data_IF_462001116572
#
_entry.id   IF_462001116572
#
_cell.length_a   1.000
_cell.length_b   1.000
_cell.length_c   1.000
_cell.angle_alpha   90.00
_cell.angle_beta   90.00
_cell.angle_gamma   90.00
#
_symmetry.space_group_name_H-M   'P 1'
#
loop_
_entity.id
_entity.type
_entity.pdbx_description
1 polymer ?
#
# COMPACT_ATOMS: atom_id res chain seq x y z
N UNK A 1 10.52 -6.73 -1.56
CA UNK A 1 9.94 -7.77 -1.76
C UNK A 1 10.18 -7.54 -3.68
N UNK A 2 11.13 -8.74 -4.13
CA UNK A 2 11.33 -8.52 -5.73
C UNK A 2 10.48 -9.52 -6.14
N UNK A 3 9.92 -9.59 -7.32
CA UNK A 3 9.01 -10.60 -8.25
C UNK A 3 9.71 -10.81 -9.36
N UNK A 4 10.56 -12.13 -9.51
CA UNK A 4 10.97 -12.45 -10.55
C UNK A 4 10.11 -13.19 -11.50
N UNK A 5 10.01 -13.32 -12.89
CA UNK A 5 9.25 -14.27 -13.29
C UNK A 5 7.89 -14.77 -12.36
N UNK A 6 7.36 -13.51 -12.18
CA UNK A 6 6.07 -14.13 -11.56
C UNK A 6 6.20 -14.66 -9.68
N UNK A 7 7.27 -14.98 -9.08
CA UNK A 7 8.07 -16.09 -7.82
C UNK A 7 7.84 -14.57 -6.93
N UNK A 8 7.48 -14.33 -5.97
CA UNK A 8 7.92 -13.59 -4.35
C UNK A 8 9.42 -14.45 -3.76
N UNK A 9 10.02 -13.26 -4.28
CA UNK A 9 11.15 -14.03 -3.84
C UNK A 9 12.06 -13.56 -2.50
N UNK A 10 11.79 -14.31 -1.43
CA UNK A 10 12.23 -13.88 0.37
C UNK A 10 14.08 -14.52 0.05
N UNK A 11 14.40 -13.64 0.51
CA UNK A 11 15.90 -13.65 0.56
C UNK A 11 16.30 -13.70 2.14
N UNK A 12 17.45 -13.88 2.51
CA UNK A 12 18.06 -13.19 4.30
C UNK A 12 18.69 -12.36 3.82
N UNK A 13 18.59 -11.04 4.14
CA UNK A 13 19.15 -10.21 4.18
C UNK A 13 20.30 -9.99 4.86
N UNK A 14 21.56 -10.17 5.14
CA UNK A 14 22.61 -10.08 6.04
C UNK A 14 23.77 -8.36 6.15
N UNK A 15 23.22 -7.40 5.14
CA UNK A 15 23.76 -6.17 5.46
C UNK A 15 22.96 -5.47 6.21
N UNK A 16 23.96 -4.56 6.55
CA UNK A 16 23.16 -3.69 7.70
C UNK A 16 22.95 -2.37 6.80
N UNK A 17 23.17 -2.21 6.06
CA UNK A 17 22.53 -0.98 5.21
C UNK A 17 21.62 -1.33 3.75
N UNK A 18 20.53 -0.83 3.55
CA UNK A 18 19.78 -0.98 2.25
C UNK A 18 18.61 0.29 2.45
N UNK A 19 18.31 0.27 0.89
CA UNK A 19 17.25 1.47 0.40
C UNK A 19 16.02 0.53 0.20
N UNK A 20 15.20 1.70 0.98
CA UNK A 20 14.03 0.57 0.88
C UNK A 20 12.76 2.54 1.24
N UNK A 21 11.83 1.73 0.04
CA UNK A 21 10.32 2.97 0.05
C UNK A 21 9.25 1.75 0.56
N UNK A 22 9.07 2.54 2.00
CA UNK A 22 7.94 1.65 2.69
C UNK A 22 6.98 2.44 3.86
N UNK A 23 6.29 1.84 4.05
CA UNK A 23 4.75 1.98 5.21
C UNK A 23 5.66 1.15 6.25
N UNK A 24 5.58 1.34 7.36
CA UNK A 24 5.78 0.18 8.63
C UNK A 24 4.86 0.90 9.89
N UNK A 25 4.22 -0.22 10.52
CA UNK A 25 3.41 -0.19 11.60
C UNK A 25 4.13 -0.50 12.63
N UNK A 26 4.53 0.24 13.99
CA UNK A 26 5.18 -0.34 15.03
C UNK A 26 4.26 -0.24 15.73
N UNK A 27 4.48 -1.53 16.73
CA UNK A 27 2.95 -1.85 17.78
C UNK A 27 3.82 -2.28 18.95
N UNK A 28 3.20 -1.96 20.26
CA UNK A 28 3.76 -2.41 21.56
C UNK A 28 3.84 -4.24 22.00
N UNK A 29 2.98 -4.83 20.82
CA UNK A 29 2.51 -6.22 21.07
C UNK A 29 1.84 -6.32 22.10
N UNK A 30 1.03 -5.34 22.43
CA UNK A 30 -0.03 -5.97 23.63
C UNK A 30 -1.69 -6.08 22.85
N UNK A 31 -2.22 -6.62 23.33
CA UNK A 31 -3.53 -7.25 22.88
C UNK A 31 -4.65 -5.55 22.92
N UNK A 32 -5.48 -4.98 22.43
CA UNK A 32 -5.53 -4.31 21.89
C UNK A 32 -7.63 -4.41 21.23
N UNK A 33 -8.08 -3.37 21.28
CA UNK A 33 -9.61 -3.61 20.42
C UNK A 33 -8.52 -3.29 18.80
N UNK A 34 -9.39 -3.93 18.13
CA UNK A 34 -9.77 -3.82 16.30
C UNK A 34 -10.37 -3.53 15.91
N UNK A 35 -10.54 -2.49 15.00
CA UNK A 35 -11.96 -2.69 14.10
C UNK A 35 -11.92 -3.42 12.86
N UNK A 36 -12.77 -4.92 13.13
CA UNK A 36 -13.13 -5.66 12.23
C UNK A 36 -14.48 -5.08 11.31
N UNK A 37 -13.83 -5.54 10.02
CA UNK A 37 -14.79 -5.45 8.63
C UNK A 37 -14.62 -6.65 7.42
N UNK A 38 -15.92 -6.87 7.98
CA UNK A 38 -16.69 -7.90 6.75
C UNK A 38 -17.36 -7.51 5.67
N UNK A 39 -16.58 -7.30 4.25
CA UNK A 39 -17.30 -6.52 3.59
C UNK A 39 -17.82 -7.74 2.00
N UNK A 40 -18.90 -8.07 1.64
CA UNK A 40 -19.59 -8.76 0.65
C UNK A 40 -19.91 -7.62 -0.16
N UNK A 41 -19.06 -8.14 -1.52
CA UNK A 41 -19.87 -7.07 -2.95
C UNK A 41 -18.98 -5.65 -2.38
N UNK A 42 -18.97 -5.03 -3.84
CA UNK A 42 -18.65 -3.73 -3.99
C UNK A 42 -20.07 -3.07 -4.85
N UNK A 43 -20.63 -2.21 -3.89
CA UNK A 43 -21.67 -1.69 -4.72
C UNK A 43 -21.01 -0.39 -5.76
N UNK A 44 -21.31 -0.60 -7.70
CA UNK A 44 -20.69 0.18 -8.17
C UNK A 44 -19.56 -0.23 -9.14
N UNK A 45 -18.48 1.04 -9.09
CA UNK A 45 -17.35 0.06 -10.01
C UNK A 45 -16.09 -0.20 -8.82
N UNK A 46 -15.04 -1.20 -10.11
CA UNK A 46 -13.99 -1.36 -9.68
C UNK A 46 -13.33 -0.10 -8.61
N UNK A 47 -12.36 -0.27 -7.24
CA UNK A 47 -12.22 0.21 -6.54
C UNK A 47 -11.24 -0.41 -5.46
N UNK A 48 -10.36 0.79 -4.60
CA UNK A 48 -9.69 0.19 -3.65
C UNK A 48 -10.60 -0.01 -2.07
N UNK A 49 -9.95 -0.91 -1.80
CA UNK A 49 -10.33 -1.23 0.02
C UNK A 49 -10.25 -0.18 1.13
N UNK A 50 -8.76 -0.01 1.02
CA UNK A 50 -8.19 1.13 2.05
C UNK A 50 -8.97 2.70 1.50
N UNK A 51 -9.06 2.12 -0.11
CA UNK A 51 -9.18 3.91 -0.48
C UNK A 51 -10.79 4.29 -0.06
N UNK A 52 -11.65 3.24 -0.07
CA UNK A 52 -13.20 3.24 0.75
C UNK A 52 -13.21 3.79 1.84
N UNK A 53 -12.34 2.83 2.44
CA UNK A 53 -11.92 3.10 4.18
C UNK A 53 -11.53 4.20 4.52
N UNK A 54 -10.70 5.31 3.85
CA UNK A 54 -10.61 6.95 3.79
C UNK A 54 -11.55 7.85 3.26
N UNK A 55 -12.38 7.46 2.60
CA UNK A 55 -13.24 8.14 2.08
C UNK A 55 -14.61 8.03 3.05
N UNK A 56 -14.58 7.15 3.57
CA UNK A 56 -15.75 7.07 5.15
C UNK A 56 -15.31 8.00 5.82
N UNK A 57 -14.17 7.41 6.27
CA UNK A 57 -13.73 7.92 7.24
C UNK A 57 -12.91 9.69 7.54
N UNK A 58 -12.83 9.90 6.14
CA UNK A 58 -12.72 11.42 6.28
C UNK A 58 -14.61 12.20 6.13
N UNK A 59 -15.10 11.93 5.35
CA UNK A 59 -16.89 12.31 5.48
C UNK A 59 -17.48 11.80 6.75
N UNK A 60 -17.31 11.18 7.41
CA UNK A 60 -18.07 10.75 8.60
C UNK A 60 -17.80 11.79 9.73
N UNK A 61 -16.10 11.35 9.48
CA UNK A 61 -15.74 12.21 11.06
C UNK A 61 -15.46 13.47 10.82
N UNK A 62 -16.00 14.39 9.54
CA UNK A 62 -15.85 15.83 9.62
C UNK A 62 -13.73 16.37 9.23
N UNK A 63 -13.06 15.45 9.65
CA UNK A 63 -11.99 15.34 9.36
C UNK A 63 -10.82 16.68 8.51
N UNK A 64 -11.04 17.84 9.04
CA UNK A 64 -10.22 18.88 8.16
C UNK A 64 -9.08 18.53 8.15
N UNK A 65 -8.48 19.32 7.22
CA UNK A 65 -7.05 19.28 6.33
C UNK A 65 -6.07 18.90 7.37
N UNK A 66 -6.43 19.55 8.47
CA UNK A 66 -5.18 19.56 9.45
C UNK A 66 -4.79 18.20 10.86
N UNK A 67 -6.11 17.61 10.02
CA UNK A 67 -6.73 16.53 11.32
C UNK A 67 -6.35 15.40 10.38
N UNK A 68 -5.71 14.41 10.37
CA UNK A 68 -5.91 12.97 9.89
C UNK A 68 -6.12 11.81 11.05
N UNK A 69 -6.94 10.23 10.60
CA UNK A 69 -6.50 9.26 11.25
C UNK A 69 -5.65 8.07 10.02
N UNK A 70 -4.56 7.79 11.15
CA UNK A 70 -4.31 6.69 10.02
C UNK A 70 -4.37 5.39 11.02
N UNK A 71 -4.60 4.55 9.78
CA UNK A 71 -5.02 3.03 10.35
C UNK A 71 -3.78 1.92 9.96
N UNK A 72 -3.30 0.88 10.54
CA UNK A 72 -3.10 0.04 10.12
C UNK A 72 -3.52 -1.58 10.21
N UNK A 73 -3.61 -2.37 8.94
CA UNK A 73 -4.05 -3.56 9.26
C UNK A 73 -3.91 -4.41 8.25
N UNK A 74 -4.18 -5.36 8.68
CA UNK A 74 -4.30 -6.98 8.01
C UNK A 74 -5.56 -6.76 7.18
N UNK A 75 -5.81 -7.36 5.96
CA UNK A 75 -7.02 -7.78 4.99
C UNK A 75 -6.44 -9.21 4.41
N UNK A 76 -8.22 -9.69 4.26
CA UNK A 76 -8.35 -10.98 3.28
C UNK A 76 -8.70 -10.51 2.06
N UNK A 77 -8.52 -10.74 1.02
CA UNK A 77 -9.44 -11.00 -0.34
C UNK A 77 -9.78 -12.71 -0.17
N UNK A 78 -10.94 -12.76 0.11
CA UNK A 78 -11.51 -13.91 0.59
C UNK A 78 -12.20 -14.82 -0.94
N UNK A 79 -12.58 -13.63 -1.93
CA UNK A 79 -13.16 -14.06 -3.20
C UNK A 79 -13.08 -12.68 -3.91
N UNK A 80 -13.43 -13.08 -5.41
CA UNK A 80 -13.09 -12.23 -6.56
C UNK A 80 -11.11 -12.11 -6.63
N UNK A 81 -11.22 -10.83 -7.31
CA UNK A 81 -10.21 -10.89 -8.30
C UNK A 81 -9.81 -9.14 -8.01
N UNK A 82 -8.44 -9.25 -8.01
CA UNK A 82 -7.75 -7.88 -7.67
C UNK A 82 -6.64 -7.46 -8.92
N UNK A 83 -6.51 -5.92 -9.31
CA UNK A 83 -5.07 -5.83 -9.71
C UNK A 83 -3.79 -5.18 -9.11
N UNK A 84 -2.88 -5.68 -9.64
CA UNK A 84 -1.68 -5.34 -8.76
C UNK A 84 -0.72 -4.66 -9.72
N UNK A 85 0.55 -4.43 -8.97
CA UNK A 85 1.41 -4.27 -9.77
C UNK A 85 2.93 -4.90 -9.04
N UNK A 86 4.14 -5.04 -9.62
CA UNK A 86 5.28 -5.58 -9.35
C UNK A 86 6.30 -4.73 -9.36
N UNK A 87 7.04 -4.73 -8.45
CA UNK A 87 8.84 -3.62 -9.36
C UNK A 87 9.78 -4.47 -9.68
N UNK A 88 9.97 -4.40 -11.05
CA UNK A 88 11.13 -5.16 -11.45
C UNK A 88 12.44 -5.06 -10.26
N UNK A 89 13.22 -6.18 -11.18
CA UNK A 89 14.68 -6.17 -10.53
C UNK A 89 15.66 -5.24 -10.89
N UNK A 90 15.73 -4.53 -9.86
CA UNK A 90 16.56 -3.00 -10.03
C UNK A 90 17.47 -3.63 -10.73
N UNK A 91 18.48 -4.46 -10.92
CA UNK A 91 19.53 -5.06 -11.43
C UNK A 91 19.26 -4.61 -13.66
N UNK A 92 17.79 -4.99 -14.02
CA UNK A 92 17.18 -4.65 -15.10
C UNK A 92 16.90 -3.18 -15.08
N UNK A 93 16.73 -2.56 -14.30
CA UNK A 93 16.66 -0.51 -14.65
C UNK A 93 17.58 -0.14 -14.88
N UNK A 94 17.67 0.46 -16.14
CA UNK A 94 18.66 1.76 -16.53
C UNK A 94 18.99 2.77 -15.64
N UNK A 95 19.65 3.38 -15.13
CA UNK A 95 19.63 4.67 -14.11
C UNK A 95 18.96 5.56 -14.94
N UNK A 96 18.33 5.71 -16.07
CA UNK A 96 17.75 6.86 -16.78
C UNK A 96 16.57 6.93 -16.01
N UNK A 97 15.85 6.30 -15.41
CA UNK A 97 14.84 5.77 -14.56
C UNK A 97 14.60 6.40 -13.27
N UNK A 98 15.59 6.81 -13.09
CA UNK A 98 15.98 7.47 -11.32
C UNK A 98 15.90 9.14 -11.78
N UNK A 99 15.90 9.33 -12.64
CA UNK A 99 15.53 11.19 -12.63
C UNK A 99 14.13 11.54 -12.25
N UNK A 100 14.21 12.39 -11.53
CA UNK A 100 13.21 12.55 -10.70
C UNK A 100 12.48 13.45 -11.45
N UNK A 101 12.72 13.91 -12.26
CA UNK A 101 12.05 14.93 -13.79
C UNK A 101 11.57 14.03 -14.52
N UNK A 102 12.04 12.63 -14.40
CA UNK A 102 11.43 11.61 -15.46
C UNK A 102 10.17 10.74 -14.93
N UNK A 103 9.79 10.97 -14.15
CA UNK A 103 8.60 10.75 -13.20
C UNK A 103 7.74 10.28 -13.74
N UNK A 104 7.43 10.54 -15.05
CA UNK A 104 6.32 10.21 -16.17
C UNK A 104 6.83 8.68 -16.90
N UNK A 105 7.76 8.23 -16.01
CA UNK A 105 8.48 6.73 -16.36
C UNK A 105 8.23 5.60 -15.05
N UNK A 106 7.05 6.09 -14.68
CA UNK A 106 6.92 4.91 -13.45
C UNK A 106 5.49 3.59 -14.27
N UNK A 107 5.02 4.04 -15.30
CA UNK A 107 4.01 3.16 -15.82
C UNK A 107 4.90 2.77 -16.59
N UNK A 108 6.00 2.76 -16.95
CA UNK A 108 7.05 1.79 -17.65
C UNK A 108 7.60 1.00 -17.38
N UNK A 109 8.17 1.17 -15.91
CA UNK A 109 8.47 0.66 -14.59
C UNK A 109 7.76 -0.74 -14.28
N UNK A 110 6.70 -0.46 -14.10
CA UNK A 110 5.89 -1.35 -13.28
C UNK A 110 5.29 -2.07 -13.90
N UNK A 111 5.44 -3.57 -13.52
CA UNK A 111 4.92 -4.58 -14.17
C UNK A 111 3.06 -4.60 -13.65
N UNK A 112 1.75 -4.69 -14.59
CA UNK A 112 1.10 -4.49 -13.38
C UNK A 112 0.19 -6.31 -14.06
N UNK A 113 -0.22 -6.89 -13.38
CA UNK A 113 -1.00 -8.05 -13.33
C UNK A 113 -2.37 -8.00 -12.89
N UNK A 114 -3.27 -8.08 -13.80
CA UNK A 114 -4.43 -8.69 -13.44
C UNK A 114 -5.14 -9.64 -14.36
N UNK A 115 -6.33 -10.37 -14.02
CA UNK A 115 -6.88 -10.93 -11.91
C UNK A 115 -5.42 -11.47 -11.34
N UNK A 116 -5.49 -11.41 -10.05
CA UNK A 116 -4.90 -11.83 -9.15
C UNK A 116 -5.88 -12.15 -7.90
N UNK A 117 -5.57 -13.70 -7.49
CA UNK A 117 -6.34 -13.53 -6.18
C UNK A 117 -7.61 -14.88 -6.70
N UNK A 118 -8.27 -15.19 -6.40
CA UNK A 118 -8.70 -14.74 -4.50
C UNK A 118 -7.28 -15.48 -3.51
N UNK A 119 -7.77 -15.56 -2.31
CA UNK A 119 -6.86 -15.91 -1.07
C UNK A 119 -5.65 -15.44 -1.14
N UNK A 120 -5.93 -13.97 -0.90
CA UNK A 120 -4.88 -13.06 -0.72
C UNK A 120 -4.59 -12.68 0.80
N UNK A 121 -3.56 -12.23 1.18
CA UNK A 121 -3.33 -11.53 2.48
C UNK A 121 -2.90 -10.58 2.13
N UNK A 122 -3.24 -9.29 2.61
CA UNK A 122 -3.03 -8.35 2.33
C UNK A 122 -2.86 -7.21 3.68
N UNK A 123 -1.41 -6.47 3.44
CA UNK A 123 -0.97 -5.69 4.92
C UNK A 123 -0.79 -4.38 3.98
N UNK A 124 -1.63 -3.18 5.10
CA UNK A 124 -2.19 -2.23 4.76
C UNK A 124 -1.80 -1.37 5.77
N UNK A 125 -1.14 0.10 5.26
CA UNK A 125 -0.87 1.57 6.08
C UNK A 125 -2.00 2.63 5.34
N UNK A 126 -2.97 3.14 6.16
CA UNK A 126 -3.48 4.06 5.03
C UNK A 126 -3.47 5.04 6.08
N UNK A 127 -4.24 6.27 5.38
CA UNK A 127 -4.35 7.93 6.45
C UNK A 127 -5.10 8.64 5.65
N UNK A 128 -5.72 9.35 6.57
CA UNK A 128 -7.06 10.24 5.48
C UNK A 128 -6.78 11.80 5.17
N UNK A 129 -5.66 12.42 5.47
CA UNK A 129 -5.09 13.43 5.54
C UNK A 129 -3.18 13.46 5.02
N UNK A 130 -2.76 14.51 4.90
CA UNK A 130 -1.79 14.53 4.22
C UNK A 130 -0.83 14.69 5.68
N UNK A 131 0.19 13.75 6.15
CA UNK A 131 1.01 14.31 7.13
C UNK A 131 1.69 14.86 6.83
N UNK A 132 2.32 15.48 5.45
CA UNK A 132 3.04 16.59 5.31
C UNK A 132 2.87 17.91 5.17
N UNK A 133 1.75 18.28 5.86
CA UNK A 133 1.40 19.16 5.48
C UNK A 133 0.50 19.88 4.43
N UNK A 134 1.02 19.22 2.99
CA UNK A 134 0.03 19.49 1.89
C UNK A 134 1.75 19.72 1.14
N UNK A 135 3.07 19.65 1.83
CA UNK A 135 4.39 19.86 0.87
C UNK A 135 4.40 18.84 -0.04
N UNK A 136 4.51 17.43 0.04
CA UNK A 136 4.28 16.43 -1.06
C UNK A 136 3.02 16.01 -1.65
N UNK A 137 2.05 16.45 -0.92
CA UNK A 137 0.31 16.12 -1.33
C UNK A 137 0.10 14.47 -1.40
N UNK A 138 0.52 14.37 -0.20
CA UNK A 138 0.76 12.75 -0.20
C UNK A 138 -0.65 12.04 0.80
N UNK A 139 -2.11 13.24 0.78
CA UNK A 139 -3.16 12.53 0.22
C UNK A 139 -3.56 11.44 -0.63
N UNK A 140 -3.15 11.90 -2.01
CA UNK A 140 -3.96 11.01 -3.15
C UNK A 140 -3.15 9.93 -2.65
N UNK A 141 -1.78 9.64 -2.04
CA UNK A 141 -1.18 8.10 -2.14
C UNK A 141 -1.24 7.87 -0.46
N UNK A 142 -2.80 8.44 0.16
CA UNK A 142 -2.93 7.91 1.04
C UNK A 142 -3.13 6.13 1.67
N UNK A 143 -2.57 5.43 1.32
CA UNK A 143 -2.51 4.14 1.29
C UNK A 143 -1.15 3.52 0.69
N UNK A 144 -0.78 2.33 1.33
CA UNK A 144 -0.01 1.49 0.87
C UNK A 144 0.08 0.08 1.49
N UNK A 145 -0.39 -0.59 0.28
CA UNK A 145 -0.74 -2.38 0.58
C UNK A 145 -0.24 -3.25 -0.33
N UNK A 146 0.36 -3.78 0.50
CA UNK A 146 1.16 -5.33 -0.23
C UNK A 146 0.33 -6.59 0.27
N UNK A 147 0.42 -7.40 -0.97
CA UNK A 147 -0.16 -8.41 -0.43
C UNK A 147 0.90 -9.84 -1.13
N UNK A 148 0.35 -11.26 -0.24
CA UNK A 148 1.12 -12.43 -0.79
C UNK A 148 -0.40 -13.60 -0.96
N UNK A 149 -0.63 -14.56 -1.66
CA UNK A 149 -0.95 -15.50 -1.57
C UNK A 149 -0.82 -16.44 -0.51
N UNK A 150 -2.10 -17.23 0.07
CA UNK A 150 -1.73 -17.96 1.19
C UNK A 150 -1.96 -19.73 0.51
N UNK A 151 -2.28 -19.55 -0.77
CA UNK A 151 -2.18 -21.17 -1.37
C UNK A 151 -1.13 -21.25 -2.64
N UNK A 152 -0.90 -19.55 -2.94
CA UNK A 152 0.23 -19.80 -4.31
C UNK A 152 1.63 -18.79 -3.76
N UNK A 153 2.54 -19.20 -3.98
CA UNK A 153 3.30 -19.03 -3.60
C UNK A 153 4.47 -17.23 -4.38
N UNK A 154 3.80 -17.65 -5.64
CA UNK A 154 3.82 -16.70 -6.43
C UNK A 154 3.05 -15.82 -7.01
N UNK A 155 1.82 -15.75 -5.78
CA UNK A 155 0.80 -14.38 -5.85
C UNK A 155 1.11 -13.21 -4.85
N UNK A 156 2.55 -12.54 -5.11
CA UNK A 156 2.17 -11.28 -4.61
C UNK A 156 2.79 -9.69 -4.98
N UNK A 157 2.26 -8.95 -4.67
CA UNK A 157 2.84 -7.74 -5.26
C UNK A 157 2.13 -6.09 -4.39
N UNK A 158 1.73 -5.33 -5.18
CA UNK A 158 1.22 -4.12 -4.44
C UNK A 158 -0.13 -4.25 -4.83
N UNK A 159 -1.30 -4.11 -3.96
CA UNK A 159 -2.11 -3.94 -4.02
C UNK A 159 -2.87 -2.89 -4.96
N UNK A 160 -3.70 -2.63 -5.64
CA UNK A 160 -4.31 -1.31 -6.59
C UNK A 160 -5.85 -1.14 -6.20
N UNK A 161 -7.13 -1.99 -6.92
CA UNK A 161 -8.16 -2.22 -6.47
C UNK A 161 -8.64 -3.84 -7.12
N UNK A 162 -9.67 -3.90 -6.65
CA UNK A 162 -10.61 -5.41 -6.92
C UNK A 162 -11.27 -4.74 -8.74
N UNK A 163 -11.14 -5.89 -9.25
CA UNK A 163 -11.75 -6.17 -10.61
C UNK A 163 -13.02 -6.54 -11.10
N UNK A 164 -13.48 -7.27 -9.61
CA UNK A 164 -14.71 -8.15 -9.98
C UNK A 164 -15.61 -7.60 -8.95
N UNK A 165 -15.84 -6.34 -9.16
CA UNK A 165 -17.16 -5.99 -7.98
C UNK A 165 -17.90 -6.28 -7.28
N UNK A 166 -18.49 -7.16 -8.32
CA UNK A 166 -20.30 -8.15 -7.63
C UNK A 166 -19.48 -9.49 -6.75
N UNK A 167 -18.44 -10.25 -6.98
CA UNK A 167 -17.64 -11.18 -6.40
C UNK A 167 -17.10 -10.95 -5.43
N UNK A 168 -16.47 -9.63 -5.25
CA UNK A 168 -15.52 -9.41 -4.24
C UNK A 168 -15.51 -9.63 -2.66
N UNK A 169 -14.78 -10.20 -1.75
CA UNK A 169 -15.15 -10.51 -0.31
C UNK A 169 -13.83 -10.02 0.12
N UNK A 170 -14.15 -9.07 0.98
CA UNK A 170 -12.98 -9.06 1.95
C UNK A 170 -13.30 -9.10 3.76
N UNK A 171 -12.32 -9.78 4.09
CA UNK A 171 -12.29 -9.92 5.86
C UNK A 171 -10.93 -9.25 6.29
N UNK A 172 -11.23 -8.09 7.08
CA UNK A 172 -9.80 -7.54 7.57
C UNK A 172 -10.21 -7.13 9.12
N UNK A 173 -9.24 -6.92 9.60
CA UNK A 173 -8.85 -6.30 10.86
C UNK A 173 -7.48 -4.57 11.21
N UNK A 174 -8.17 -4.17 11.53
CA UNK A 174 -7.73 -2.32 11.71
C UNK A 174 -7.13 -2.23 12.96
N UNK A 175 -5.77 -1.31 13.36
CA UNK A 175 -6.06 -0.42 14.44
C UNK A 175 -5.57 0.80 13.98
N UNK A 176 -5.89 1.85 14.86
CA UNK A 176 -6.00 3.54 14.60
C UNK A 176 -4.18 3.55 15.70
N UNK A 177 -3.98 4.22 14.84
CA UNK A 177 -2.61 4.47 14.70
C UNK A 177 -2.51 5.69 16.04
N UNK A 178 -2.05 5.80 16.85
CA UNK A 178 -1.45 7.19 17.70
C UNK A 178 -0.88 8.28 17.62
N UNK A 179 0.12 7.72 16.68
CA UNK A 179 1.01 8.68 15.94
C UNK A 179 1.45 8.46 14.28
N UNK A 180 1.60 9.42 13.66
CA UNK A 180 2.09 8.90 12.12
C UNK A 180 3.67 10.01 12.11
N UNK A 181 4.87 9.23 11.84
CA UNK A 181 5.94 9.64 11.91
C UNK A 181 6.31 9.41 10.45
N UNK A 182 6.79 10.50 10.06
CA UNK A 182 7.42 10.44 8.90
C UNK A 182 9.25 10.39 8.90
N UNK A 183 9.61 9.05 8.13
CA UNK A 183 11.11 9.39 8.47
C UNK A 183 11.80 9.59 7.10
N UNK A 184 13.04 10.43 6.98
CA UNK A 184 13.75 10.97 5.72
C UNK A 184 12.99 11.53 4.77
N UNK A 185 12.96 13.38 5.52
CA UNK A 185 12.45 14.13 4.36
C UNK A 185 13.86 14.62 3.12
N UNK A 186 13.80 13.58 1.95
CA UNK A 186 14.47 13.41 1.22
C UNK A 186 14.56 14.79 0.16
N UNK A 187 12.86 15.51 0.13
CA UNK A 187 13.15 16.53 -0.52
C UNK A 187 13.96 17.88 0.58
N UNK A 188 13.94 17.63 1.09
CA UNK A 188 14.26 18.86 2.27
C UNK A 188 16.59 18.52 1.82
N UNK A 189 16.38 17.35 2.41
CA UNK A 189 18.16 16.83 1.70
C UNK A 189 18.42 17.51 0.25
N UNK A 190 17.37 17.18 -0.40
CA UNK A 190 17.85 17.57 -2.01
C UNK A 190 17.85 18.74 -2.47
N UNK A 191 16.89 19.89 -1.35
CA UNK A 191 17.19 21.23 -1.86
C UNK A 191 18.57 21.62 -1.35
N UNK A 192 19.23 21.06 -0.17
CA UNK A 192 20.43 21.44 0.27
C UNK A 192 21.61 20.80 -0.41
N UNK A 193 21.74 20.00 -1.50
CA UNK A 193 22.78 19.87 -2.36
C UNK A 193 22.88 20.49 -3.44
N UNK A 194 23.26 21.58 -3.33
CA UNK A 194 23.93 22.64 -5.01
C UNK A 194 25.06 22.31 -5.29
#
# INVERSE_FOLDING_TARGET
MCIRDRECIVEDYTASKHGGLGNVYYSDGVKGKVIYLKIKKRIGKQGSLPQSIRAVLSENLKIGNKDHIALAGVFRVLNGKIRSHVQPDYKDIKHEYYDPQLMKCTKDFLQFYEPVGPKLQCYTVLWTGDPTGGELNLRESGEHTHFHSYEHKNDAGHYHFDVSPDEIEYEGYFNIAQEVHRVNNIYKELKNIK
#
